data_IF_982937066593
#
_entry.id   IF_982937066593
#
_cell.length_a   1.000
_cell.length_b   1.000
_cell.length_c   1.000
_cell.angle_alpha   90.00
_cell.angle_beta   90.00
_cell.angle_gamma   90.00
#
_symmetry.space_group_name_H-M   'P 1'
#
loop_
_entity.id
_entity.type
_entity.pdbx_description
1 polymer ?
#
# COMPACT_ATOMS: atom_id res chain seq x y z
N UNK A 1 -9.73 13.69 13.33
CA UNK A 1 -11.63 12.78 13.02
C UNK A 1 -11.52 12.15 13.62
N UNK A 2 -11.48 10.69 12.61
CA UNK A 2 -11.88 9.68 12.93
C UNK A 2 -11.12 8.72 14.12
N UNK A 3 -10.39 9.16 14.44
CA UNK A 3 -9.03 8.92 15.17
C UNK A 3 -9.93 8.86 17.18
N UNK A 4 -10.47 10.52 17.30
CA UNK A 4 -11.36 11.39 18.40
C UNK A 4 -12.06 10.57 18.46
N UNK A 5 -13.03 10.16 17.18
CA UNK A 5 -14.27 9.81 17.13
C UNK A 5 -14.29 8.23 17.96
N UNK A 6 -13.57 7.45 17.44
CA UNK A 6 -13.31 6.19 18.16
C UNK A 6 -12.99 6.35 19.60
N UNK A 7 -11.55 6.68 20.03
CA UNK A 7 -11.28 7.68 21.45
C UNK A 7 -12.38 7.90 22.50
N UNK A 8 -13.37 8.75 21.96
CA UNK A 8 -14.51 8.86 22.61
C UNK A 8 -15.39 8.42 23.11
N UNK A 9 -15.70 6.73 21.99
CA UNK A 9 -16.76 5.95 22.02
C UNK A 9 -15.75 4.73 23.62
N UNK A 10 -14.17 5.03 23.79
CA UNK A 10 -14.13 4.04 24.68
C UNK A 10 -13.66 4.91 26.46
N UNK A 11 -13.83 4.19 27.66
CA UNK A 11 -13.60 5.25 28.54
C UNK A 11 -11.63 5.17 28.95
N UNK A 12 -11.36 6.26 29.30
CA UNK A 12 -9.74 6.67 29.68
C UNK A 12 -9.15 5.53 30.07
N UNK A 13 -9.24 5.44 30.89
CA UNK A 13 -8.69 3.56 31.50
C UNK A 13 -7.94 2.88 30.31
N UNK A 14 -9.11 2.92 29.18
CA UNK A 14 -8.52 1.58 28.35
C UNK A 14 -8.04 2.12 27.16
N UNK A 15 -7.50 3.35 27.27
CA UNK A 15 -6.45 4.07 26.62
C UNK A 15 -5.35 4.57 26.96
N UNK A 16 -4.60 3.38 26.93
CA UNK A 16 -3.19 3.73 26.90
C UNK A 16 -1.94 4.77 26.38
N UNK A 17 -2.48 4.63 25.28
CA UNK A 17 -1.16 5.46 24.13
C UNK A 17 -1.90 6.00 23.53
N UNK A 18 -2.02 7.31 23.01
CA UNK A 18 -2.62 7.81 21.61
C UNK A 18 -1.74 8.42 20.92
N UNK A 19 -0.88 8.76 19.84
CA UNK A 19 0.31 9.63 19.25
C UNK A 19 -0.36 9.54 17.35
N UNK A 20 0.06 10.32 17.11
CA UNK A 20 0.01 10.68 15.47
C UNK A 20 1.58 10.63 15.28
N UNK A 21 1.43 9.95 13.62
CA UNK A 21 2.72 9.48 13.27
C UNK A 21 2.32 9.78 11.55
N UNK A 22 3.44 11.35 11.33
CA UNK A 22 3.43 11.50 9.62
C UNK A 22 3.16 10.51 8.81
N UNK A 23 4.41 9.38 9.18
CA UNK A 23 4.51 8.16 8.17
C UNK A 23 3.68 7.90 7.51
N UNK A 24 2.12 7.55 7.88
CA UNK A 24 0.59 6.86 8.16
C UNK A 24 -0.38 7.66 7.64
N UNK A 25 -0.08 9.02 6.68
CA UNK A 25 -0.63 9.45 5.77
C UNK A 25 -1.10 9.05 4.79
N UNK A 26 -2.36 9.00 4.12
CA UNK A 26 -2.52 8.89 2.58
C UNK A 26 -1.33 9.57 1.07
N UNK A 27 -1.21 8.68 0.16
CA UNK A 27 -0.29 8.44 -0.67
C UNK A 27 -0.78 9.99 -1.88
N UNK A 28 0.72 10.89 -1.59
CA UNK A 28 0.52 12.19 -1.65
C UNK A 28 0.41 12.31 -3.97
N UNK A 29 -0.50 12.67 -3.96
CA UNK A 29 -0.92 13.14 -5.57
C UNK A 29 -0.23 14.42 -6.86
N UNK A 30 0.88 15.17 -5.54
CA UNK A 30 1.45 16.33 -6.23
C UNK A 30 0.22 17.03 -6.73
N UNK A 31 0.46 17.93 -7.73
CA UNK A 31 -0.49 19.02 -8.33
C UNK A 31 -1.48 18.74 -9.30
N UNK A 32 -2.05 17.76 -8.53
CA UNK A 32 -3.71 17.06 -8.87
C UNK A 32 -4.56 17.63 -9.91
N UNK A 33 -4.40 19.23 -9.71
CA UNK A 33 -5.34 19.92 -9.86
C UNK A 33 -5.90 20.08 -11.42
N UNK A 34 -5.10 19.91 -12.25
CA UNK A 34 -5.17 19.98 -13.85
C UNK A 34 -6.14 18.64 -14.15
N UNK A 35 -7.42 19.23 -14.77
CA UNK A 35 -8.53 17.99 -15.21
C UNK A 35 -8.15 17.56 -16.13
N UNK A 36 -7.32 18.07 -17.60
CA UNK A 36 -6.93 17.85 -18.57
C UNK A 36 -5.87 16.49 -18.40
N UNK A 37 -5.27 16.54 -17.32
CA UNK A 37 -4.16 15.50 -16.61
C UNK A 37 -4.81 14.71 -16.12
N UNK A 38 -5.99 14.67 -15.24
CA UNK A 38 -6.37 13.67 -14.75
C UNK A 38 -6.61 12.35 -15.13
N UNK A 39 -7.43 12.66 -16.84
CA UNK A 39 -7.59 11.36 -17.64
C UNK A 39 -6.30 10.78 -18.19
N UNK A 40 -5.05 11.75 -18.35
CA UNK A 40 -3.70 10.63 -18.81
C UNK A 40 -2.92 10.05 -17.83
N UNK A 41 -3.01 10.70 -16.70
CA UNK A 41 -2.26 10.21 -15.25
C UNK A 41 -3.33 8.66 -14.91
N UNK A 42 -4.29 8.74 -15.24
CA UNK A 42 -5.80 7.71 -14.47
C UNK A 42 -4.95 6.64 -15.76
N UNK A 43 -4.64 7.18 -16.94
CA UNK A 43 -4.45 5.90 -18.01
C UNK A 43 -3.16 5.09 -18.01
N UNK A 44 -1.86 6.11 -17.70
CA UNK A 44 -0.83 5.86 -17.31
C UNK A 44 -0.56 5.01 -16.09
N UNK A 45 -1.20 5.05 -14.70
CA UNK A 45 -1.29 4.87 -13.90
C UNK A 45 -2.06 3.30 -13.70
N UNK A 46 -3.34 3.29 -14.51
CA UNK A 46 -3.97 1.86 -15.26
C UNK A 46 -2.70 0.70 -15.62
N UNK A 47 -1.89 1.42 -16.64
CA UNK A 47 -0.94 0.57 -17.64
C UNK A 47 0.69 0.31 -16.56
N UNK A 48 0.88 1.49 -15.61
CA UNK A 48 1.98 1.38 -15.03
C UNK A 48 1.73 -0.02 -13.52
N UNK A 49 0.53 0.21 -13.00
CA UNK A 49 0.02 -0.22 -11.80
C UNK A 49 0.52 0.56 -11.10
N UNK A 50 -0.72 0.93 -9.41
CA UNK A 50 -0.46 1.64 -8.92
C UNK A 50 0.64 1.46 -7.53
N UNK A 51 1.55 0.45 -7.68
CA UNK A 51 2.56 0.38 -6.78
C UNK A 51 3.19 1.15 -7.53
N UNK A 52 4.14 1.18 -8.64
CA UNK A 52 5.01 1.48 -9.84
C UNK A 52 5.24 2.59 -10.36
N UNK A 53 3.29 3.23 -9.90
CA UNK A 53 3.91 4.53 -10.63
C UNK A 53 3.64 5.65 -9.99
N UNK A 54 4.65 6.22 -10.58
CA UNK A 54 4.53 7.72 -9.45
C UNK A 54 3.87 8.88 -10.33
N UNK A 55 3.49 9.48 -9.13
CA UNK A 55 2.30 10.93 -9.72
C UNK A 55 4.41 12.12 -9.91
N UNK A 56 3.26 12.87 -10.43
CA UNK A 56 4.74 14.07 -10.98
C UNK A 56 4.58 14.72 -9.50
N UNK A 57 5.36 15.39 -9.14
CA UNK A 57 6.00 15.59 -7.67
C UNK A 57 4.58 15.07 -6.55
N UNK A 58 4.60 13.68 -6.50
CA UNK A 58 4.00 13.14 -5.93
C UNK A 58 4.93 11.63 -5.69
N UNK A 59 4.20 10.81 -4.47
CA UNK A 59 4.47 9.55 -4.13
C UNK A 59 4.09 8.56 -5.38
N UNK A 60 5.23 7.13 -5.31
CA UNK A 60 4.85 6.13 -5.87
C UNK A 60 4.13 5.05 -4.78
N UNK A 61 3.40 4.31 -5.08
CA UNK A 61 2.87 2.65 -4.06
C UNK A 61 4.46 2.76 -3.36
N UNK A 62 5.82 2.31 -4.56
CA UNK A 62 6.89 1.85 -3.13
C UNK A 62 7.60 3.32 -2.33
N UNK A 63 7.19 4.15 -2.72
CA UNK A 63 7.43 5.99 -1.71
C UNK A 63 7.09 5.36 -1.03
N UNK A 64 5.48 4.77 -0.32
CA UNK A 64 4.61 4.65 0.61
C UNK A 64 4.91 3.30 1.20
N UNK A 65 5.71 2.41 0.50
CA UNK A 65 6.08 1.25 1.16
C UNK A 65 7.05 1.51 1.74
N UNK A 66 8.14 2.24 1.53
CA UNK A 66 9.27 2.36 2.32
C UNK A 66 8.70 3.32 3.76
N UNK A 67 8.04 4.22 3.52
CA UNK A 67 7.94 4.73 5.00
C UNK A 67 6.59 3.98 5.93
N UNK A 68 6.12 3.20 5.36
CA UNK A 68 5.49 1.72 5.77
C UNK A 68 6.60 1.06 6.76
N UNK A 69 7.64 0.58 5.90
CA UNK A 69 8.93 -0.38 6.67
C UNK A 69 9.25 0.57 7.33
N UNK A 70 9.53 1.78 7.89
CA UNK A 70 9.93 2.39 8.58
C UNK A 70 9.61 2.90 9.53
N UNK A 71 8.26 3.27 9.40
CA UNK A 71 6.82 2.73 10.87
C UNK A 71 6.90 1.57 11.31
N UNK A 72 6.53 0.70 10.81
CA UNK A 72 6.64 -1.00 11.19
C UNK A 72 8.27 -1.05 11.86
N UNK A 73 9.20 -0.73 12.30
CA UNK A 73 10.55 -0.61 12.69
C UNK A 73 9.83 -0.16 13.92
N UNK A 74 9.40 1.20 14.05
CA UNK A 74 8.64 1.79 15.35
C UNK A 74 7.94 0.97 16.14
N UNK A 75 6.57 0.30 15.04
CA UNK A 75 6.04 -0.33 15.84
C UNK A 75 6.12 -1.45 16.51
N UNK A 76 7.13 -2.51 15.34
CA UNK A 76 7.71 -3.86 16.44
C UNK A 76 7.89 -3.07 17.54
N UNK A 77 8.96 -2.24 17.98
CA UNK A 77 9.97 -1.50 19.12
C UNK A 77 8.51 -1.76 19.98
N UNK A 78 7.77 -0.58 19.80
CA UNK A 78 7.11 -1.16 20.60
C UNK A 78 6.10 -2.20 20.74
N UNK A 79 5.45 -3.12 20.43
CA UNK A 79 5.18 -4.15 20.30
C UNK A 79 5.91 -5.21 21.05
N UNK A 80 6.94 -4.95 20.83
CA UNK A 80 8.13 -5.74 22.13
C UNK A 80 7.91 -5.12 23.41
N UNK A 81 7.91 -4.19 23.95
CA UNK A 81 7.95 -3.20 25.44
C UNK A 81 6.85 -4.04 26.20
N UNK A 82 7.45 -4.43 26.90
CA UNK A 82 5.91 -5.23 27.85
C UNK A 82 5.32 -4.57 29.01
N UNK A 83 5.26 -3.31 28.65
CA UNK A 83 3.82 -2.70 29.21
C UNK A 83 3.20 -2.82 27.69
N UNK A 84 3.15 -2.31 26.55
CA UNK A 84 2.39 -3.31 25.70
C UNK A 84 1.85 -4.60 25.23
N UNK A 85 2.89 -5.57 25.37
CA UNK A 85 2.92 -6.58 24.96
C UNK A 85 1.29 -7.68 25.20
N UNK A 86 0.70 -7.00 25.86
CA UNK A 86 -1.15 -7.93 26.10
C UNK A 86 -2.25 -6.84 25.92
N UNK A 87 -1.88 -5.83 24.66
CA UNK A 87 -2.40 -4.78 24.37
C UNK A 87 -2.78 -4.74 23.33
N UNK A 88 -4.10 -3.99 22.72
CA UNK A 88 -4.36 -4.10 21.50
C UNK A 88 -3.92 -2.49 20.55
N UNK A 89 -3.41 -2.85 19.53
CA UNK A 89 -2.63 -1.85 18.86
C UNK A 89 -3.92 -1.01 17.62
N UNK A 90 -4.49 -0.15 17.87
CA UNK A 90 -5.14 0.32 16.26
C UNK A 90 -4.12 1.45 15.68
N UNK A 91 -4.48 1.27 14.40
CA UNK A 91 -3.81 2.25 13.41
C UNK A 91 -4.95 2.57 12.77
N UNK A 92 -5.12 4.04 13.00
CA UNK A 92 -5.89 4.84 11.82
C UNK A 92 -5.57 5.29 10.92
N UNK A 93 -5.91 4.75 9.43
CA UNK A 93 -5.36 5.61 8.49
C UNK A 93 -5.90 5.16 7.07
N UNK A 94 -5.47 5.73 5.57
CA UNK A 94 -5.98 5.13 4.61
C UNK A 94 -5.63 4.45 3.48
N UNK A 95 -6.84 4.57 2.69
CA UNK A 95 -7.05 3.23 1.83
C UNK A 95 -5.50 2.55 1.24
N UNK A 96 -4.73 3.27 0.54
CA UNK A 96 -3.68 3.04 0.06
C UNK A 96 -2.68 2.61 0.77
N UNK A 97 -1.99 3.30 2.24
CA UNK A 97 -1.70 2.74 3.29
C UNK A 97 -2.18 1.49 3.79
N UNK A 98 -3.07 1.17 4.18
CA UNK A 98 -3.57 0.08 4.83
C UNK A 98 -3.34 -1.08 3.86
N UNK A 99 -3.69 -1.01 2.70
CA UNK A 99 -2.89 -2.12 1.69
C UNK A 99 -1.77 -2.49 1.34
N UNK A 100 -0.54 -1.75 1.74
CA UNK A 100 0.80 -1.64 1.61
C UNK A 100 1.00 -1.86 2.84
N UNK A 101 0.74 -1.50 3.75
CA UNK A 101 1.15 -1.95 5.19
C UNK A 101 0.69 -3.60 5.31
N UNK A 102 -0.38 -4.10 4.89
CA UNK A 102 -0.66 -5.74 4.93
C UNK A 102 0.16 -6.56 3.69
N UNK A 103 0.59 -5.98 2.49
CA UNK A 103 1.84 -6.00 1.55
C UNK A 103 2.90 -6.21 2.75
N UNK A 104 3.18 -4.98 2.90
CA UNK A 104 4.93 -5.37 3.95
C UNK A 104 4.98 -6.20 5.15
N UNK A 105 3.34 -5.89 6.34
CA UNK A 105 3.18 -6.95 7.03
C UNK A 105 3.34 -8.45 6.69
N UNK A 106 3.00 -9.08 5.47
CA UNK A 106 2.93 -10.21 5.06
C UNK A 106 3.84 -10.88 4.36
N UNK A 107 4.76 -9.53 4.01
CA UNK A 107 5.78 -9.73 3.16
C UNK A 107 5.05 -10.56 1.51
N UNK A 108 3.74 -10.07 1.22
CA UNK A 108 3.15 -10.14 0.34
C UNK A 108 3.70 -9.93 -1.76
N UNK A 109 3.86 -10.65 -2.36
CA UNK A 109 3.99 -9.95 -3.94
C UNK A 109 3.48 -8.48 -4.37
N UNK A 110 3.84 -7.59 -4.99
CA UNK A 110 3.30 -6.80 -5.51
C UNK A 110 1.78 -7.47 -6.40
N UNK A 111 2.20 -8.51 -7.24
CA UNK A 111 0.73 -9.57 -8.03
C UNK A 111 -0.34 -8.96 -6.86
N UNK A 112 -0.16 -10.06 -5.64
CA UNK A 112 -0.98 -9.54 -4.37
C UNK A 112 -1.61 -8.48 -3.91
N UNK A 113 -0.89 -7.48 -4.02
CA UNK A 113 -1.10 -6.19 -3.68
C UNK A 113 -2.16 -5.57 -4.74
N UNK A 114 -1.81 -5.82 -5.94
CA UNK A 114 -2.61 -5.21 -7.09
C UNK A 114 -3.72 -6.13 -7.10
N UNK A 115 -4.07 -7.16 -6.49
CA UNK A 115 -5.47 -7.84 -6.31
C UNK A 115 -6.63 -6.97 -5.15
N UNK A 116 -5.94 -6.61 -4.05
CA UNK A 116 -6.44 -5.91 -3.29
C UNK A 116 -7.18 -4.54 -3.75
N UNK A 117 -8.47 -4.86 -3.16
CA UNK A 117 -9.33 -3.45 -3.38
C UNK A 117 -9.00 -2.41 -1.87
N UNK A 118 -9.25 -1.18 -2.02
CA UNK A 118 -9.09 -0.29 -0.70
C UNK A 118 -10.72 -0.71 0.06
N UNK A 119 -9.88 -0.61 1.15
CA UNK A 119 -11.31 -0.65 2.43
C UNK A 119 -11.98 0.38 2.03
N UNK A 120 -13.34 0.63 2.31
CA UNK A 120 -14.32 1.32 2.34
C UNK A 120 -14.17 2.51 3.33
N UNK A 121 -14.87 3.75 3.38
CA UNK A 121 -14.86 4.06 4.61
C UNK A 121 -15.71 3.74 5.44
N UNK A 122 -14.35 3.85 6.68
CA UNK A 122 -14.73 3.38 8.05
C UNK A 122 -14.68 2.00 8.25
N UNK A 123 -14.18 1.45 7.08
CA UNK A 123 -13.52 -0.38 6.89
C UNK A 123 -12.76 -0.43 7.71
N UNK A 124 -12.35 -1.65 8.10
CA UNK A 124 -10.96 -1.92 9.26
C UNK A 124 -10.71 -3.76 9.08
N UNK A 125 -9.77 -4.02 9.11
CA UNK A 125 -9.00 -5.23 9.20
C UNK A 125 -8.17 -5.27 10.73
N UNK A 126 -8.83 -7.02 10.83
CA UNK A 126 -7.98 -7.08 12.24
C UNK A 126 -7.05 -8.48 12.25
N UNK A 127 -5.77 -7.84 12.57
CA UNK A 127 -4.72 -8.79 12.76
C UNK A 127 -4.78 -9.46 14.10
N UNK A 128 -4.69 -10.84 14.05
CA UNK A 128 -5.21 -11.66 15.64
C UNK A 128 -3.56 -12.35 15.44
N UNK A 129 -3.06 -12.06 16.91
CA UNK A 129 -1.59 -11.96 17.50
C UNK A 129 -1.79 -13.53 18.04
N UNK A 130 -1.20 -14.77 17.41
CA UNK A 130 -1.23 -16.51 17.89
C UNK A 130 -0.28 -16.10 19.42
N UNK A 131 -1.02 -16.53 20.45
CA UNK A 131 0.11 -16.60 21.72
C UNK A 131 1.53 -17.72 21.51
N UNK A 132 1.23 -18.61 20.78
CA UNK A 132 2.15 -19.69 20.87
C UNK A 132 3.17 -18.95 19.70
N UNK A 133 3.25 -18.67 18.87
CA UNK A 133 4.70 -18.07 18.50
C UNK A 133 4.91 -16.45 17.91
N UNK A 134 3.59 -15.52 18.53
CA UNK A 134 3.62 -14.48 18.58
C UNK A 134 3.36 -13.65 16.62
N UNK A 135 3.10 -14.94 15.98
CA UNK A 135 2.79 -14.45 14.62
C UNK A 135 1.41 -13.72 14.58
N UNK A 136 0.85 -12.82 13.59
CA UNK A 136 -0.46 -12.35 13.22
C UNK A 136 -1.58 -12.94 12.34
N UNK A 137 -1.96 -13.76 12.40
CA UNK A 137 -2.65 -13.56 11.41
C UNK A 137 -4.16 -12.82 10.78
N UNK A 138 -4.33 -12.44 9.56
CA UNK A 138 -5.19 -11.87 9.15
C UNK A 138 -6.76 -12.69 9.26
N UNK A 139 -7.57 -11.89 9.73
CA UNK A 139 -9.19 -12.63 10.38
C UNK A 139 -9.70 -11.80 9.50
N UNK A 140 -9.83 -10.95 8.87
CA UNK A 140 -10.74 -10.28 8.16
C UNK A 140 -10.20 -10.33 6.67
N UNK A 141 -11.50 -10.83 6.02
CA UNK A 141 -11.53 -11.23 4.58
C UNK A 141 -11.13 -9.96 3.64
N UNK A 142 -10.36 -9.84 3.04
CA UNK A 142 -10.09 -8.48 2.29
C UNK A 142 -10.81 -8.93 0.97
N UNK A 143 -11.71 -7.88 0.68
CA UNK A 143 -12.14 -7.52 -1.17
C UNK A 143 -10.35 -7.67 -1.99
N UNK A 144 -10.90 -8.43 -3.11
CA UNK A 144 -9.83 -8.41 -3.99
C UNK A 144 -10.83 -8.37 -5.44
N UNK A 145 -10.61 -7.95 -6.43
CA UNK A 145 -10.63 -8.12 -7.90
C UNK A 145 -10.64 -9.14 -8.49
N UNK A 146 -11.97 -10.00 -8.67
CA UNK A 146 -11.87 -11.06 -9.52
C UNK A 146 -11.13 -11.28 -10.54
N UNK A 147 -10.98 -12.41 -11.12
CA UNK A 147 -9.97 -13.34 -12.25
C UNK A 147 -10.37 -12.49 -13.64
N UNK A 148 -11.29 -11.73 -14.17
CA UNK A 148 -11.41 -11.49 -15.75
C UNK A 148 -10.70 -9.92 -15.59
N UNK A 149 -10.04 -9.50 -14.85
CA UNK A 149 -9.03 -8.38 -14.91
C UNK A 149 -7.56 -8.94 -14.98
N UNK A 150 -7.48 -9.84 -14.72
CA UNK A 150 -6.04 -10.65 -14.35
C UNK A 150 -5.88 -11.02 -15.54
N UNK A 151 -6.54 -11.91 -16.36
CA UNK A 151 -6.16 -11.85 -17.78
C UNK A 151 -5.57 -10.53 -18.70
N UNK A 152 -6.63 -9.56 -18.96
CA UNK A 152 -6.23 -8.20 -19.20
C UNK A 152 -4.95 -7.42 -18.78
N UNK A 153 -4.35 -7.79 -17.66
CA UNK A 153 -3.39 -7.61 -16.61
C UNK A 153 -2.05 -8.46 -17.18
N UNK A 154 -2.27 -9.71 -17.63
CA UNK A 154 -1.21 -10.67 -18.16
C UNK A 154 -1.07 -10.24 -19.57
N UNK A 155 -2.24 -9.62 -20.47
CA UNK A 155 -2.08 -9.79 -21.83
C UNK A 155 -1.22 -8.49 -21.98
N UNK A 156 -1.49 -7.42 -21.16
CA UNK A 156 -0.82 -5.92 -21.25
C UNK A 156 0.77 -6.58 -20.29
N UNK A 157 1.00 -7.20 -19.39
CA UNK A 157 2.17 -7.48 -19.38
C UNK A 157 3.13 -7.89 -20.65
N UNK A 158 2.45 -9.25 -21.39
CA UNK A 158 3.40 -9.49 -22.12
C UNK A 158 3.61 -8.42 -23.61
N UNK A 159 2.43 -7.57 -23.76
CA UNK A 159 2.52 -6.91 -24.82
C UNK A 159 3.68 -5.98 -24.42
N UNK A 160 4.00 -5.30 -23.33
CA UNK A 160 5.04 -4.44 -22.57
C UNK A 160 6.34 -5.24 -22.58
N UNK A 161 6.28 -6.57 -22.59
CA UNK A 161 7.54 -7.59 -22.41
C UNK A 161 8.42 -7.27 -24.12
N UNK A 162 7.37 -7.65 -24.47
CA UNK A 162 7.04 -7.42 -26.72
C UNK A 162 8.19 -6.15 -26.95
N UNK A 163 7.35 -5.08 -26.74
CA UNK A 163 7.72 -3.68 -27.21
C UNK A 163 9.33 -3.60 -26.23
N UNK A 164 9.33 -3.99 -25.19
CA UNK A 164 10.52 -3.23 -24.61
C UNK A 164 11.94 -4.26 -25.40
N UNK A 165 11.01 -5.37 -25.69
CA UNK A 165 12.26 -6.00 -26.21
C UNK A 165 12.66 -6.03 -27.79
N UNK A 166 11.42 -5.21 -28.57
CA UNK A 166 11.95 -4.24 -29.81
C UNK A 166 12.48 -3.58 -29.62
N UNK A 167 12.46 -2.47 -28.72
CA UNK A 167 13.29 -1.24 -28.80
C UNK A 167 14.57 -1.10 -28.45
N UNK A 168 15.09 -2.54 -27.11
CA UNK A 168 16.35 -2.55 -27.17
C UNK A 168 17.29 -3.54 -28.39
N UNK A 169 16.69 -4.20 -28.97
CA UNK A 169 16.84 -4.67 -30.19
C UNK A 169 17.21 -3.70 -31.16
N UNK A 170 15.89 -2.68 -31.60
CA UNK A 170 16.81 -1.95 -32.05
C UNK A 170 17.36 -0.90 -32.26
N UNK A 171 17.74 -0.33 -31.29
CA UNK A 171 18.73 0.31 -30.55
C UNK A 171 20.06 0.20 -30.19
N UNK A 172 20.46 -1.13 -30.28
CA UNK A 172 21.79 -1.65 -30.79
C UNK A 172 22.16 -2.08 -31.86
N UNK A 173 21.59 -1.69 -33.14
CA UNK A 173 21.55 -1.52 -34.52
C UNK A 173 22.48 -0.23 -34.82
N UNK A 174 22.68 0.86 -34.02
CA UNK A 174 23.32 2.41 -34.65
C UNK A 174 23.83 2.59 -33.74
N UNK A 175 24.92 1.71 -33.77
CA UNK A 175 26.84 1.87 -33.28
C UNK A 175 28.10 1.37 -34.18
N UNK A 176 27.57 1.79 -35.07
CA UNK A 176 29.32 1.40 -36.04
C UNK A 176 29.07 2.14 -37.31
N UNK A 177 29.37 3.73 -37.63
CA UNK A 177 30.15 3.87 -38.35
C UNK A 177 30.60 5.11 -38.01
N UNK A 178 32.28 5.55 -37.86
CA UNK A 178 32.68 6.66 -38.08
C UNK A 178 33.22 7.43 -36.55
#
# INVERSE_FOLDING_TARGET
ETCELICKAFSEQKLLKIREDPRIREQEWGNFQDLARREITVAERKKIGRFFYRFRNGESGADVYDRVSSFMDSLFREMDNSLMSNNNILIVSHGLFLRLFLMRFYRWPVEKFHTLENFNNGGYCILERNDQDGSFKLKTNLKIFHEQKRIEMQDLKEQFNEQSFEEETHSTSHTKND
#
